data_IF_705666853188
#
_entry.id   IF_705666853188
#
_cell.length_a   1.000
_cell.length_b   1.000
_cell.length_c   1.000
_cell.angle_alpha   90.00
_cell.angle_beta   90.00
_cell.angle_gamma   90.00
#
_symmetry.space_group_name_H-M   'P 1'
#
loop_
_entity.id
_entity.type
_entity.pdbx_description
1 polymer ?
#
# COMPACT_ATOMS: atom_id res chain seq x y z
N UNK A 1 -20.70 69.25 76.53
CA UNK A 1 -20.03 67.99 76.95
C UNK A 1 -20.80 67.32 75.62
N UNK A 2 -20.41 66.89 74.57
CA UNK A 2 -19.62 65.50 74.21
C UNK A 2 -21.04 64.72 73.96
N UNK A 3 -21.26 64.34 73.03
CA UNK A 3 -20.88 63.26 72.25
C UNK A 3 -20.87 62.95 70.75
N UNK A 4 -20.23 63.27 69.39
CA UNK A 4 -20.37 62.91 68.21
C UNK A 4 -20.01 62.07 68.22
N UNK A 5 -21.22 61.06 67.58
CA UNK A 5 -20.69 59.73 67.15
C UNK A 5 -20.60 59.62 65.90
N UNK A 6 -19.67 59.41 64.69
CA UNK A 6 -19.56 59.38 63.63
C UNK A 6 -19.72 58.33 62.96
N UNK A 7 -20.82 57.84 62.39
CA UNK A 7 -21.24 56.89 61.41
C UNK A 7 -20.69 56.86 60.04
N UNK A 8 -19.37 56.50 60.07
CA UNK A 8 -18.83 56.18 58.34
C UNK A 8 -19.67 55.51 58.07
N UNK A 9 -20.39 55.89 56.46
CA UNK A 9 -20.73 54.54 55.70
C UNK A 9 -19.65 54.65 54.59
N UNK A 10 -19.25 53.14 54.99
CA UNK A 10 -18.22 52.73 53.62
C UNK A 10 -19.40 51.93 52.88
N UNK A 11 -19.27 52.57 51.88
CA UNK A 11 -19.75 52.13 50.29
C UNK A 11 -18.83 51.30 50.08
N UNK A 12 -18.86 50.01 50.10
CA UNK A 12 -18.29 48.72 49.21
C UNK A 12 -19.29 48.77 48.08
N UNK A 13 -18.51 49.59 47.01
CA UNK A 13 -19.03 49.45 45.58
C UNK A 13 -18.48 47.87 45.49
N UNK A 14 -19.66 46.91 45.76
CA UNK A 14 -18.72 45.35 45.27
C UNK A 14 -19.35 45.58 43.58
N UNK A 15 -18.09 45.90 42.83
CA UNK A 15 -18.03 45.63 41.47
C UNK A 15 -18.70 44.43 41.02
N UNK A 16 -19.75 43.33 40.70
CA UNK A 16 -19.69 42.58 40.28
C UNK A 16 -19.10 42.75 38.95
N UNK A 17 -17.66 42.57 38.61
CA UNK A 17 -17.69 42.43 37.42
C UNK A 17 -18.09 41.01 36.81
N UNK A 18 -19.28 41.47 35.84
CA UNK A 18 -20.04 40.09 35.64
C UNK A 18 -18.79 39.69 34.47
N UNK A 19 -18.46 38.27 34.51
CA UNK A 19 -17.57 37.93 34.26
C UNK A 19 -18.04 37.62 33.23
N UNK A 20 -17.24 38.13 31.58
CA UNK A 20 -17.67 37.70 30.44
C UNK A 20 -17.57 36.93 30.00
N UNK A 21 -18.89 35.81 29.77
CA UNK A 21 -18.60 34.82 29.18
C UNK A 21 -17.43 34.64 28.02
N UNK A 22 -16.71 33.77 28.29
CA UNK A 22 -15.57 34.34 27.80
C UNK A 22 -16.26 33.68 25.71
N UNK A 23 -15.30 34.69 25.16
CA UNK A 23 -16.05 34.83 23.96
C UNK A 23 -15.86 33.45 23.13
N UNK A 24 -16.34 32.53 22.72
CA UNK A 24 -15.69 31.50 21.90
C UNK A 24 -14.69 31.43 21.22
N UNK A 25 -14.02 30.71 21.51
CA UNK A 25 -13.04 30.84 20.13
C UNK A 25 -13.14 30.35 19.19
N UNK A 26 -13.71 31.50 18.20
CA UNK A 26 -14.09 31.11 17.07
C UNK A 26 -13.18 31.21 15.70
N UNK A 27 -12.78 30.88 14.55
CA UNK A 27 -11.90 31.21 13.80
C UNK A 27 -12.35 32.16 12.86
N UNK A 28 -13.74 32.75 13.06
CA UNK A 28 -13.65 34.16 12.18
C UNK A 28 -13.43 35.09 13.24
N UNK A 29 -13.38 35.01 14.62
CA UNK A 29 -13.43 36.23 15.62
C UNK A 29 -15.60 36.44 15.54
N UNK A 30 -15.70 38.16 15.73
CA UNK A 30 -17.27 37.95 15.71
C UNK A 30 -17.76 37.82 13.89
N UNK A 31 -17.08 37.74 12.76
CA UNK A 31 -17.06 37.52 11.69
C UNK A 31 -17.46 36.82 10.74
N UNK A 32 -18.17 36.72 9.51
CA UNK A 32 -18.37 35.61 9.25
C UNK A 32 -16.91 35.24 8.42
N UNK A 33 -16.88 34.11 7.92
CA UNK A 33 -15.98 33.51 7.18
C UNK A 33 -15.12 33.97 6.14
N UNK A 34 -14.09 33.90 5.36
CA UNK A 34 -13.41 34.16 4.27
C UNK A 34 -13.74 33.01 3.14
N UNK A 35 -14.62 33.47 2.40
CA UNK A 35 -14.75 32.67 1.18
C UNK A 35 -13.95 31.61 0.53
N UNK A 36 -12.78 31.49 0.77
CA UNK A 36 -11.58 30.78 0.63
C UNK A 36 -11.91 29.95 1.86
N UNK A 37 -11.87 30.19 3.37
CA UNK A 37 -12.15 29.38 4.08
C UNK A 37 -13.35 28.37 4.43
N UNK A 38 -14.46 29.27 3.49
CA UNK A 38 -15.92 28.29 3.76
C UNK A 38 -16.03 27.47 2.72
N UNK A 39 -15.13 27.80 1.59
CA UNK A 39 -15.04 26.92 0.86
C UNK A 39 -14.11 25.40 0.98
N UNK A 40 -12.67 25.41 1.19
CA UNK A 40 -11.99 24.23 1.68
C UNK A 40 -12.56 23.34 2.77
N UNK A 41 -13.75 24.13 3.58
CA UNK A 41 -14.45 23.51 4.79
C UNK A 41 -15.23 22.65 4.32
N UNK A 42 -15.38 21.40 3.56
CA UNK A 42 -16.69 21.35 3.03
C UNK A 42 -16.36 20.02 2.23
N UNK A 43 -17.20 19.01 3.30
CA UNK A 43 -17.10 17.29 2.82
C UNK A 43 -18.13 16.52 2.68
N UNK A 44 -19.27 16.40 1.78
CA UNK A 44 -20.17 15.60 2.35
C UNK A 44 -21.11 14.87 2.24
N UNK A 45 -20.31 13.93 1.89
CA UNK A 45 -19.56 12.32 2.17
C UNK A 45 -18.78 12.33 3.57
N UNK A 46 -18.37 12.87 4.56
CA UNK A 46 -17.68 12.96 5.78
C UNK A 46 -18.66 14.01 6.79
N UNK A 47 -19.53 14.51 5.99
CA UNK A 47 -20.10 15.38 6.94
C UNK A 47 -21.73 14.18 7.21
N UNK A 48 -22.09 13.63 6.06
CA UNK A 48 -22.96 12.34 5.59
C UNK A 48 -24.09 12.68 5.03
N UNK A 49 -24.07 14.08 3.82
CA UNK A 49 -24.77 14.79 3.46
C UNK A 49 -24.81 13.78 2.24
N UNK A 50 -23.60 13.01 1.82
CA UNK A 50 -23.77 12.50 0.39
C UNK A 50 -22.96 10.62 1.24
N UNK A 51 -23.39 9.97 0.29
CA UNK A 51 -23.40 8.45 0.41
C UNK A 51 -21.81 7.97 -0.30
N UNK A 52 -20.93 7.46 0.28
CA UNK A 52 -20.19 7.00 -0.48
C UNK A 52 -19.84 6.20 -1.59
N UNK A 53 -19.26 6.69 -2.81
CA UNK A 53 -19.21 5.87 -3.87
C UNK A 53 -18.67 4.40 -3.93
N UNK A 54 -18.75 3.53 -4.71
CA UNK A 54 -18.11 2.13 -4.89
C UNK A 54 -17.14 3.02 -6.26
N UNK A 55 -16.09 3.22 -6.35
CA UNK A 55 -15.36 2.99 -7.55
C UNK A 55 -14.78 2.12 -8.16
N UNK A 56 -14.93 2.08 -9.40
CA UNK A 56 -14.97 0.96 -10.73
C UNK A 56 -13.23 1.26 -11.49
N UNK A 57 -12.88 0.38 -11.48
CA UNK A 57 -11.24 0.50 -11.77
C UNK A 57 -10.44 0.52 -12.89
N UNK A 58 -11.97 0.61 -14.14
CA UNK A 58 -11.43 1.02 -15.50
C UNK A 58 -12.57 1.47 -15.97
N UNK A 59 -13.92 2.05 -15.79
CA UNK A 59 -15.12 2.46 -15.94
C UNK A 59 -15.77 3.81 -15.93
N UNK A 60 -15.41 4.61 -15.12
CA UNK A 60 -15.26 5.98 -14.48
C UNK A 60 -13.76 6.89 -14.85
N UNK A 61 -14.33 8.00 -15.34
CA UNK A 61 -13.38 8.84 -14.95
C UNK A 61 -13.80 9.39 -13.32
N UNK A 62 -12.41 9.50 -12.84
CA UNK A 62 -12.44 10.14 -11.18
C UNK A 62 -11.83 11.48 -11.18
N UNK A 63 -12.88 12.01 -10.83
CA UNK A 63 -12.81 13.20 -10.71
C UNK A 63 -12.54 14.21 -8.78
N UNK A 64 -11.96 15.29 -9.46
CA UNK A 64 -11.77 15.58 -7.81
C UNK A 64 -11.68 17.02 -7.42
N UNK A 65 -12.55 17.43 -6.39
CA UNK A 65 -12.53 18.93 -6.01
C UNK A 65 -11.86 19.70 -5.30
N UNK A 66 -10.85 18.83 -5.17
CA UNK A 66 -9.44 19.89 -3.90
C UNK A 66 -8.27 19.25 -4.33
N UNK A 67 -7.52 19.75 -4.21
CA UNK A 67 -5.81 19.39 -4.54
C UNK A 67 -5.42 19.91 -3.35
N UNK A 68 -4.65 18.83 -2.50
CA UNK A 68 -4.32 18.83 -1.29
C UNK A 68 -2.27 18.60 -1.37
N UNK A 69 -1.77 20.38 -1.32
CA UNK A 69 -0.22 19.71 -1.67
C UNK A 69 0.26 19.81 -0.05
N UNK A 70 1.21 18.59 0.06
CA UNK A 70 1.74 17.76 1.47
C UNK A 70 3.24 17.71 1.58
N UNK A 71 3.99 18.22 2.59
CA UNK A 71 4.83 17.94 3.39
C UNK A 71 5.09 16.77 4.21
N UNK A 72 6.01 15.66 3.87
CA UNK A 72 5.99 14.37 5.19
C UNK A 72 7.00 13.99 5.45
N UNK A 73 7.70 13.92 6.53
CA UNK A 73 8.79 13.94 7.23
C UNK A 73 9.04 12.91 7.76
N UNK A 74 9.76 11.28 7.30
CA UNK A 74 9.81 10.21 8.09
C UNK A 74 11.34 9.58 7.56
N UNK A 75 11.83 9.24 9.01
CA UNK A 75 13.09 9.02 9.37
C UNK A 75 14.70 9.87 8.91
N UNK A 76 14.16 11.51 9.37
CA UNK A 76 14.85 12.56 8.11
C UNK A 76 14.89 12.33 6.83
N UNK A 77 13.93 12.16 6.29
CA UNK A 77 13.80 12.17 4.89
C UNK A 77 12.41 13.13 4.53
N UNK A 78 12.51 13.99 3.63
CA UNK A 78 11.50 15.08 3.84
C UNK A 78 10.69 14.93 2.40
N UNK A 79 9.16 14.46 2.18
CA UNK A 79 9.27 14.55 1.07
C UNK A 79 7.88 15.52 0.17
N UNK A 80 7.36 15.75 -0.48
CA UNK A 80 6.34 16.75 -0.74
C UNK A 80 5.90 15.96 -2.10
N UNK A 81 4.32 15.79 -1.90
CA UNK A 81 3.42 15.42 -2.79
C UNK A 81 2.27 16.23 -2.58
N UNK A 82 1.15 15.75 -3.49
CA UNK A 82 -0.17 16.49 -3.87
C UNK A 82 -1.49 14.99 -3.26
N UNK A 83 -1.87 14.98 -2.63
CA UNK A 83 -3.79 14.54 -2.07
C UNK A 83 -4.38 15.42 -3.04
N UNK A 84 -5.18 14.67 -3.94
CA UNK A 84 -6.59 15.08 -5.07
C UNK A 84 -7.77 14.37 -3.91
N UNK A 85 -9.02 15.24 -3.59
CA UNK A 85 -9.68 14.99 -2.93
C UNK A 85 -11.03 14.88 -3.84
N UNK A 86 -12.12 13.76 -3.77
CA UNK A 86 -13.62 13.61 -4.15
C UNK A 86 -14.31 13.79 -2.96
N UNK A 87 -14.65 15.07 -2.26
CA UNK A 87 -15.02 15.34 -1.08
C UNK A 87 -16.78 14.72 -1.20
N UNK A 88 -17.09 14.87 -2.01
CA UNK A 88 -18.74 14.21 -2.70
C UNK A 88 -18.96 12.91 -2.91
N UNK A 89 -18.29 12.34 -3.38
CA UNK A 89 -18.43 10.78 -3.79
C UNK A 89 -17.22 9.88 -2.65
N UNK A 90 -16.44 10.14 -1.73
CA UNK A 90 -15.38 10.17 -0.71
C UNK A 90 -15.04 9.15 -1.46
N UNK A 91 -13.57 9.97 -1.92
CA UNK A 91 -11.68 9.10 -2.43
C UNK A 91 -11.53 10.10 -2.59
N UNK A 92 -9.75 9.28 -2.37
CA UNK A 92 -8.30 10.25 -2.27
C UNK A 92 -7.82 9.52 -3.61
N UNK A 93 -7.29 10.34 -4.16
CA UNK A 93 -5.93 10.09 -5.20
C UNK A 93 -4.48 10.61 -4.81
N UNK A 94 -3.94 10.11 -4.81
CA UNK A 94 -2.26 10.41 -4.95
C UNK A 94 -1.28 9.81 -5.63
N UNK A 95 -0.08 10.65 -6.41
CA UNK A 95 1.21 10.16 -6.51
C UNK A 95 2.18 9.58 -5.45
N UNK A 96 2.78 8.64 -5.96
CA UNK A 96 4.18 8.90 -4.94
C UNK A 96 5.15 10.52 -5.00
N UNK A 97 5.66 10.48 -4.28
CA UNK A 97 7.16 11.40 -4.38
C UNK A 97 7.78 11.25 -5.48
N UNK A 98 7.77 11.99 -6.94
CA UNK A 98 8.97 11.56 -7.94
C UNK A 98 9.64 12.20 -7.51
N UNK A 99 11.23 11.13 -8.16
CA UNK A 99 12.38 11.89 -8.11
C UNK A 99 12.61 12.99 -8.84
N UNK A 100 12.22 13.03 -9.87
CA UNK A 100 12.42 13.44 -11.08
C UNK A 100 12.25 14.63 -11.68
N UNK A 101 13.22 15.22 -12.00
CA UNK A 101 13.29 17.35 -12.18
C UNK A 101 12.46 17.34 -13.07
N UNK A 102 11.03 17.35 -14.09
CA UNK A 102 10.77 17.23 -14.69
C UNK A 102 9.29 17.21 -14.84
N UNK A 103 8.70 17.21 -13.72
CA UNK A 103 6.98 17.40 -13.62
C UNK A 103 6.62 17.87 -12.19
N UNK A 104 5.32 18.89 -12.68
CA UNK A 104 5.13 19.49 -11.43
C UNK A 104 4.50 18.77 -10.24
N UNK A 105 4.99 19.59 -8.98
CA UNK A 105 4.33 17.78 -7.92
C UNK A 105 2.79 17.92 -7.92
N UNK A 106 1.78 18.20 -8.65
CA UNK A 106 1.04 17.73 -8.71
C UNK A 106 0.16 17.46 -10.16
N UNK A 107 1.04 16.83 -11.30
CA UNK A 107 0.67 16.55 -12.43
C UNK A 107 0.29 14.86 -12.61
N UNK A 108 -1.46 14.41 -12.50
CA UNK A 108 -1.26 13.56 -12.95
C UNK A 108 -1.15 12.99 -14.08
N UNK A 109 -0.49 12.92 -14.92
CA UNK A 109 -0.19 11.80 -16.74
C UNK A 109 0.60 10.32 -16.35
N UNK A 110 -0.95 9.42 -16.62
CA UNK A 110 -1.07 8.67 -16.87
C UNK A 110 -0.42 7.77 -17.53
N UNK A 111 0.20 8.85 -18.87
CA UNK A 111 1.21 8.63 -20.00
C UNK A 111 2.44 8.58 -19.70
N UNK A 112 2.55 9.07 -18.79
CA UNK A 112 4.40 8.81 -18.62
C UNK A 112 4.77 7.36 -18.29
N UNK A 113 6.40 7.09 -18.28
CA UNK A 113 6.99 6.15 -17.90
C UNK A 113 6.93 5.79 -16.21
N UNK A 114 6.87 5.13 -15.63
CA UNK A 114 7.00 5.05 -13.89
C UNK A 114 6.07 5.78 -13.10
N UNK A 115 4.90 6.21 -14.38
CA UNK A 115 3.79 6.65 -13.26
C UNK A 115 2.77 5.56 -12.56
N UNK A 116 2.92 5.93 -11.28
CA UNK A 116 1.94 5.14 -9.96
C UNK A 116 1.53 6.51 -9.53
N UNK A 117 0.01 5.66 -9.54
CA UNK A 117 -1.11 6.65 -8.59
C UNK A 117 -2.35 6.09 -7.82
N UNK A 118 -2.28 6.06 -6.83
CA UNK A 118 -3.23 5.72 -5.46
C UNK A 118 -4.78 5.90 -5.42
N UNK A 119 -5.98 5.03 -5.81
CA UNK A 119 -7.15 5.62 -5.37
C UNK A 119 -7.54 4.76 -3.93
N UNK A 120 -7.78 5.66 -3.20
CA UNK A 120 -8.14 5.20 -1.77
C UNK A 120 -9.78 5.69 -1.73
N UNK A 121 -10.73 4.79 -2.11
CA UNK A 121 -12.21 5.30 -1.17
C UNK A 121 -12.29 5.24 0.53
N UNK A 122 -13.23 5.67 0.65
CA UNK A 122 -13.81 5.84 1.95
C UNK A 122 -14.76 4.39 2.34
N UNK A 123 -14.84 3.73 1.31
CA UNK A 123 -15.87 2.23 1.20
C UNK A 123 -14.99 1.23 1.06
N UNK A 124 -13.50 1.62 1.38
CA UNK A 124 -12.57 0.26 1.75
C UNK A 124 -12.00 -0.07 0.27
N UNK A 125 -12.59 0.32 -0.90
CA UNK A 125 -11.64 0.01 -2.39
C UNK A 125 -10.50 0.57 -2.52
N UNK A 126 -9.16 0.25 -2.97
CA UNK A 126 -8.02 0.56 -3.25
C UNK A 126 -7.05 -0.05 -4.36
N UNK A 127 -7.26 1.07 -5.12
CA UNK A 127 -6.78 0.88 -6.68
C UNK A 127 -5.37 1.24 -6.63
N UNK A 128 -4.27 0.63 -7.45
CA UNK A 128 -2.78 0.85 -8.19
C UNK A 128 -2.80 1.28 -9.26
N UNK A 129 -2.39 2.60 -9.81
CA UNK A 129 -2.76 3.00 -11.36
C UNK A 129 -1.32 2.73 -11.80
N UNK A 130 -0.55 2.21 -12.29
CA UNK A 130 1.15 2.05 -12.78
C UNK A 130 0.88 1.84 -14.04
N UNK A 131 2.08 2.33 -15.00
CA UNK A 131 3.10 2.59 -16.07
C UNK A 131 3.99 2.36 -16.07
N UNK A 132 3.86 0.84 -16.79
CA UNK A 132 5.64 0.03 -16.74
C UNK A 132 5.54 0.18 -18.20
N UNK A 133 7.19 0.44 -18.71
CA UNK A 133 7.96 0.30 -20.04
C UNK A 133 8.25 -1.32 -20.32
N UNK A 134 7.70 -1.50 -20.94
CA UNK A 134 7.61 -3.47 -21.74
C UNK A 134 9.70 -3.05 -22.35
N UNK A 135 10.36 -2.35 -22.57
CA UNK A 135 11.18 -2.07 -23.64
C UNK A 135 10.18 -1.72 -25.55
N UNK A 136 11.49 -0.94 -26.01
CA UNK A 136 11.20 -0.88 -27.43
C UNK A 136 10.09 0.10 -27.66
N UNK A 137 9.96 1.38 -26.07
CA UNK A 137 9.53 2.38 -25.88
C UNK A 137 7.79 2.11 -26.04
N UNK A 138 7.13 0.98 -25.84
CA UNK A 138 5.95 0.28 -25.37
C UNK A 138 5.14 0.55 -23.76
N UNK A 139 4.36 1.14 -23.46
CA UNK A 139 4.26 1.56 -22.22
C UNK A 139 2.97 0.67 -22.72
N UNK A 140 2.46 -0.24 -20.69
CA UNK A 140 1.58 -1.12 -20.24
C UNK A 140 0.95 -0.21 -19.21
N UNK A 141 -0.03 -0.02 -19.44
CA UNK A 141 -1.36 0.48 -18.14
C UNK A 141 -1.87 -0.45 -17.39
N UNK A 142 -1.66 -0.69 -16.11
CA UNK A 142 -1.79 -1.40 -15.10
C UNK A 142 -2.90 -1.50 -13.90
N UNK A 143 -3.73 -1.46 -13.68
CA UNK A 143 -4.58 -1.53 -12.51
C UNK A 143 -4.50 -2.46 -11.43
N UNK A 144 -4.06 -2.34 -10.42
CA UNK A 144 -4.21 -3.51 -8.96
C UNK A 144 -4.77 -3.05 -8.35
N UNK A 145 -5.74 -4.29 -8.00
CA UNK A 145 -7.18 -3.96 -7.42
C UNK A 145 -6.90 -4.56 -6.04
N UNK A 146 -6.18 -5.65 -5.85
CA UNK A 146 -5.60 -6.07 -4.62
C UNK A 146 -7.28 -6.83 -4.18
N UNK A 147 -7.98 -7.76 -4.65
CA UNK A 147 -9.53 -8.00 -4.46
C UNK A 147 -10.21 -7.05 -3.27
N UNK A 148 -9.98 -5.93 -3.30
CA UNK A 148 -10.38 -4.99 -2.78
C UNK A 148 -11.71 -4.40 -3.21
N UNK A 149 -12.38 -5.05 -4.20
CA UNK A 149 -13.77 -4.30 -5.33
C UNK A 149 -14.54 -5.71 -4.91
N UNK A 150 -14.24 -6.58 -4.18
CA UNK A 150 -15.40 -7.66 -4.07
C UNK A 150 -15.52 -7.88 -2.31
N UNK A 151 -13.98 -7.88 -1.60
CA UNK A 151 -14.01 -7.68 -0.10
C UNK A 151 -13.03 -6.26 0.28
N UNK A 152 -13.72 -5.42 0.55
CA UNK A 152 -13.41 -4.00 0.73
C UNK A 152 -12.38 -3.95 1.73
N UNK A 153 -10.86 -2.98 1.86
CA UNK A 153 -9.98 -2.90 2.60
C UNK A 153 -10.77 -2.57 4.33
N UNK A 154 -10.64 -2.96 5.18
CA UNK A 154 -10.68 -2.27 6.63
C UNK A 154 -9.27 -1.49 6.63
N UNK A 155 -9.33 -0.39 6.92
CA UNK A 155 -8.03 0.35 7.70
C UNK A 155 -7.90 -0.13 8.96
N UNK A 156 -6.71 0.10 9.19
CA UNK A 156 -5.98 -0.76 10.56
C UNK A 156 -6.39 1.18 11.37
N UNK A 157 -7.18 0.16 12.64
CA UNK A 157 -7.95 1.70 13.41
C UNK A 157 -9.40 2.08 13.01
N UNK A 158 -10.04 1.56 12.09
CA UNK A 158 -11.32 2.11 11.77
C UNK A 158 -12.42 1.08 12.30
N UNK A 159 -12.08 1.48 13.80
CA UNK A 159 -12.80 0.50 14.78
C UNK A 159 -14.18 1.51 14.65
N UNK A 160 -15.15 1.11 14.81
CA UNK A 160 -16.58 2.23 14.57
C UNK A 160 -16.26 2.52 16.22
N UNK A 161 -15.24 3.90 16.34
CA UNK A 161 -15.04 4.06 17.58
C UNK A 161 -14.94 5.03 17.66
N UNK A 162 -15.06 6.52 18.83
CA UNK A 162 -15.10 7.95 18.77
C UNK A 162 -13.87 7.52 19.53
N UNK A 163 -12.68 8.42 19.27
CA UNK A 163 -11.15 8.74 19.91
C UNK A 163 -11.40 10.14 20.16
N UNK A 164 -11.59 10.09 21.63
CA UNK A 164 -10.97 11.37 22.31
C UNK A 164 -9.64 12.39 22.16
N UNK A 165 -10.08 13.80 21.92
CA UNK A 165 -8.70 14.16 21.79
C UNK A 165 -8.89 16.23 22.56
N UNK A 166 -7.94 16.15 23.44
CA UNK A 166 -8.10 17.29 24.08
C UNK A 166 -7.49 18.51 23.68
N UNK A 167 -7.98 19.78 23.42
CA UNK A 167 -7.18 20.97 22.61
C UNK A 167 -6.21 21.16 23.46
N UNK A 168 -4.71 21.75 23.19
CA UNK A 168 -3.88 22.22 23.31
C UNK A 168 -3.57 23.70 23.42
N UNK A 169 -3.00 24.13 24.02
CA UNK A 169 -2.40 25.88 23.78
C UNK A 169 -1.61 26.52 22.77
N UNK A 170 -1.47 25.44 21.60
CA UNK A 170 -0.49 25.69 20.61
C UNK A 170 -1.66 25.92 19.21
N UNK A 171 -0.78 26.70 18.36
CA UNK A 171 -1.47 27.18 17.37
C UNK A 171 -0.64 27.47 16.45
N UNK A 172 -1.02 27.42 15.13
CA UNK A 172 0.08 27.37 13.96
C UNK A 172 -0.90 27.55 12.78
N UNK A 173 -0.11 28.51 11.51
CA UNK A 173 -0.91 29.07 10.07
C UNK A 173 0.05 28.03 9.01
N UNK A 174 -1.22 27.92 8.72
CA UNK A 174 -0.93 27.38 7.31
C UNK A 174 -1.84 27.81 5.86
N UNK A 175 -1.29 27.21 5.04
CA UNK A 175 -1.89 27.93 3.43
C UNK A 175 -1.35 29.15 3.27
N UNK A 176 -0.49 30.01 3.94
CA UNK A 176 0.20 31.55 3.71
C UNK A 176 -1.02 32.35 4.25
N UNK A 177 -1.12 31.70 6.07
CA UNK A 177 -1.46 32.30 6.85
C UNK A 177 -3.04 32.16 6.45
N UNK A 178 -3.60 31.44 5.58
CA UNK A 178 -5.16 31.62 5.55
C UNK A 178 -5.54 31.06 6.09
N UNK A 179 -5.01 29.95 6.75
CA UNK A 179 -6.01 28.64 7.74
C UNK A 179 -4.60 28.93 9.11
N UNK A 180 -6.07 29.18 10.12
CA UNK A 180 -5.64 28.68 11.48
C UNK A 180 -5.90 27.57 12.16
N UNK A 181 -4.81 26.69 12.95
CA UNK A 181 -5.32 25.22 13.06
C UNK A 181 -4.64 25.46 14.62
N UNK A 182 -5.10 24.96 15.69
CA UNK A 182 -5.22 24.39 17.11
C UNK A 182 -4.83 23.43 17.22
N UNK A 183 -3.72 22.34 18.02
CA UNK A 183 -3.30 21.72 18.79
C UNK A 183 -4.27 20.80 19.30
N UNK A 184 -4.37 18.89 18.97
CA UNK A 184 -5.40 18.44 20.13
C UNK A 184 -4.71 17.26 19.63
N UNK A 185 -4.55 16.55 21.25
CA UNK A 185 -3.50 15.40 21.41
C UNK A 185 -4.93 14.65 22.30
N UNK A 186 -4.90 13.07 21.86
CA UNK A 186 -5.70 12.12 22.91
C UNK A 186 -3.77 11.64 23.42
N UNK A 187 -4.22 11.82 25.34
CA UNK A 187 -3.47 11.51 26.28
C UNK A 187 -2.60 10.12 26.27
N UNK A 188 -3.35 9.10 25.62
CA UNK A 188 -3.07 7.67 25.11
C UNK A 188 -2.17 7.18 24.09
N UNK A 189 -2.07 8.47 23.01
CA UNK A 189 -1.33 8.00 22.11
C UNK A 189 -0.39 9.44 21.82
N UNK A 190 0.36 8.88 21.11
CA UNK A 190 1.86 9.95 21.24
C UNK A 190 1.27 11.18 19.52
N UNK A 191 0.46 11.00 19.07
CA UNK A 191 0.33 11.90 18.02
C UNK A 191 -0.20 12.92 18.45
N UNK A 192 -0.12 14.10 18.11
CA UNK A 192 -0.57 15.56 18.29
C UNK A 192 -1.40 15.94 16.74
N UNK A 193 -2.56 16.83 16.66
CA UNK A 193 -3.31 16.78 15.83
C UNK A 193 -3.25 18.24 15.76
N UNK A 194 -3.01 19.33 14.57
CA UNK A 194 -3.53 20.41 13.99
C UNK A 194 -4.66 20.40 13.45
N UNK A 195 -6.22 20.83 14.02
CA UNK A 195 -6.95 20.68 13.61
C UNK A 195 -7.77 22.57 13.13
N UNK A 196 -8.25 22.52 11.86
CA UNK A 196 -9.30 23.61 11.10
C UNK A 196 -10.34 23.20 11.52
N UNK A 197 -11.10 24.03 12.29
CA UNK A 197 -12.47 23.78 11.57
C UNK A 197 -13.29 24.84 12.58
N UNK A 198 -15.15 25.18 12.31
CA UNK A 198 -15.66 26.54 12.67
C UNK A 198 -15.63 26.92 14.17
N UNK A 199 -15.11 25.97 15.15
CA UNK A 199 -14.81 26.29 16.38
C UNK A 199 -13.65 25.54 17.14
N UNK A 200 -13.17 25.84 18.43
CA UNK A 200 -12.20 24.79 18.96
C UNK A 200 -12.76 25.07 20.11
N UNK A 201 -13.44 23.42 20.94
CA UNK A 201 -14.09 23.05 22.01
C UNK A 201 -12.82 22.68 22.23
N UNK A 202 -12.78 22.61 23.86
CA UNK A 202 -12.19 21.92 25.14
C UNK A 202 -11.22 20.41 24.49
N UNK A 203 -12.71 20.16 24.12
CA UNK A 203 -12.24 18.69 23.86
C UNK A 203 -13.29 18.17 22.24
N UNK A 204 -12.51 17.17 21.86
CA UNK A 204 -13.47 17.01 20.88
C UNK A 204 -13.28 15.39 20.66
N UNK A 205 -14.49 14.92 19.95
CA UNK A 205 -14.42 13.42 19.68
C UNK A 205 -14.48 12.85 18.53
N UNK A 206 -13.50 12.23 17.60
CA UNK A 206 -13.31 11.98 16.55
C UNK A 206 -14.28 10.76 16.07
N UNK A 207 -15.18 10.57 14.99
CA UNK A 207 -15.42 9.88 14.92
C UNK A 207 -14.67 9.13 13.28
N UNK A 208 -13.60 7.73 13.78
CA UNK A 208 -12.97 7.14 13.25
C UNK A 208 -13.64 6.83 11.72
N UNK A 209 -14.97 5.86 12.01
CA UNK A 209 -15.56 5.61 10.34
C UNK A 209 -15.79 6.66 9.52
N UNK A 210 -15.77 8.28 10.03
CA UNK A 210 -16.13 9.34 8.68
C UNK A 210 -14.79 10.26 9.09
N UNK A 211 -14.05 9.50 7.53
CA UNK A 211 -12.60 9.85 7.87
C UNK A 211 -12.26 10.32 6.02
N UNK A 212 -12.10 11.05 5.47
CA UNK A 212 -11.95 11.57 4.45
C UNK A 212 -10.11 12.07 4.29
N UNK A 213 -9.06 11.05 4.07
CA UNK A 213 -7.81 11.32 4.04
C UNK A 213 -6.71 10.41 3.82
N UNK A 214 -5.17 10.53 3.81
CA UNK A 214 -4.60 9.91 3.71
C UNK A 214 -3.20 10.77 4.96
N UNK A 215 -2.17 9.73 5.25
CA UNK A 215 -1.07 10.21 6.15
C UNK A 215 -1.57 11.01 7.05
N UNK A 216 -2.88 10.60 7.88
CA UNK A 216 -3.34 11.12 8.96
C UNK A 216 -3.93 12.58 8.76
N UNK A 217 -3.90 13.37 7.53
CA UNK A 217 -4.56 14.57 7.25
C UNK A 217 -5.63 14.65 6.45
N UNK A 218 -6.74 15.79 6.21
CA UNK A 218 -7.21 15.24 5.41
C UNK A 218 -8.82 15.99 6.30
N UNK A 219 -10.12 15.41 6.21
CA UNK A 219 -11.34 16.05 6.58
C UNK A 219 -11.98 14.33 7.92
N UNK A 220 -11.93 15.27 8.82
CA UNK A 220 -12.60 14.67 10.03
C UNK A 220 -13.96 14.90 10.46
N UNK A 221 -14.86 14.24 10.50
CA UNK A 221 -16.09 13.81 11.19
C UNK A 221 -16.10 13.86 12.98
N UNK A 222 -16.13 15.14 13.64
CA UNK A 222 -16.46 14.89 15.12
C UNK A 222 -18.05 15.13 15.27
N UNK A 223 -18.11 14.54 16.87
CA UNK A 223 -19.39 15.28 17.78
C UNK A 223 -19.41 16.74 17.54
N UNK A 224 -18.37 17.73 17.37
CA UNK A 224 -19.08 19.31 16.98
C UNK A 224 -19.10 19.42 15.96
N UNK A 225 -18.89 18.75 14.72
CA UNK A 225 -19.11 19.39 13.52
C UNK A 225 -17.49 18.82 12.23
N UNK A 226 -17.35 18.83 10.80
CA UNK A 226 -16.84 19.05 10.32
C UNK A 226 -15.26 20.00 10.96
N UNK A 227 -13.91 18.75 10.27
CA UNK A 227 -12.72 19.77 10.78
C UNK A 227 -12.11 18.89 9.16
N UNK A 228 -10.41 19.92 9.36
CA UNK A 228 -9.56 19.41 8.38
C UNK A 228 -8.16 19.42 9.26
N UNK A 229 -7.76 18.35 10.01
CA UNK A 229 -6.20 17.91 10.54
C UNK A 229 -5.44 18.30 9.30
N UNK A 230 -5.07 19.80 9.91
CA UNK A 230 -4.21 20.05 9.05
C UNK A 230 -2.39 19.58 8.59
N UNK A 231 -1.88 18.97 10.19
CA UNK A 231 -0.91 18.41 10.31
C UNK A 231 -1.17 17.37 11.38
N UNK A 232 -0.03 16.43 11.03
CA UNK A 232 -0.19 14.95 12.25
C UNK A 232 1.40 15.11 12.53
N UNK A 233 1.31 14.75 14.03
CA UNK A 233 2.65 15.02 14.49
C UNK A 233 2.71 13.63 14.84
N UNK A 234 4.23 12.94 14.72
CA UNK A 234 4.18 11.48 15.78
C UNK A 234 5.52 11.11 15.52
N UNK A 235 6.21 10.97 16.63
CA UNK A 235 7.91 10.66 16.73
C UNK A 235 8.15 9.96 15.69
N UNK A 236 7.70 9.06 14.69
CA UNK A 236 8.46 8.21 13.77
C UNK A 236 7.58 9.27 11.93
N UNK A 237 7.22 9.82 12.16
CA UNK A 237 6.64 10.56 10.65
C UNK A 237 5.81 11.83 10.98
N UNK A 238 5.72 12.54 9.84
CA UNK A 238 5.00 13.74 10.34
C UNK A 238 4.26 13.85 9.05
N UNK A 239 3.17 14.82 8.92
CA UNK A 239 2.75 15.20 7.69
C UNK A 239 1.74 16.04 7.55
N UNK A 240 1.62 17.35 7.02
CA UNK A 240 1.48 18.54 7.03
C UNK A 240 1.17 19.15 5.55
N UNK A 241 -0.39 19.48 5.59
CA UNK A 241 -0.85 20.51 4.89
C UNK A 241 -0.35 21.54 4.28
N UNK A 242 0.26 22.04 3.04
CA UNK A 242 0.81 23.45 3.09
C UNK A 242 -0.19 24.32 2.30
N UNK A 243 -0.93 23.73 1.26
CA UNK A 243 -1.57 24.09 0.26
C UNK A 243 -3.06 23.46 0.11
N UNK A 244 -4.26 24.24 0.08
CA UNK A 244 -5.51 23.56 -0.19
C UNK A 244 -5.89 24.66 -1.14
N UNK A 245 -6.20 23.78 -2.31
CA UNK A 245 -7.14 24.67 -3.86
C UNK A 245 -8.32 24.02 -4.36
N UNK A 246 -9.26 24.54 -4.45
CA UNK A 246 -10.39 24.08 -5.35
C UNK A 246 -9.91 23.80 -6.76
N UNK A 247 -10.27 22.55 -7.55
CA UNK A 247 -9.92 22.27 -8.80
C UNK A 247 -10.64 21.91 -9.31
N UNK A 248 -10.54 20.84 -10.35
CA UNK A 248 -11.36 20.38 -11.21
C UNK A 248 -10.28 19.79 -12.22
N UNK A 249 -9.84 18.42 -11.49
CA UNK A 249 -9.03 17.72 -12.14
C UNK A 249 -9.36 15.99 -12.04
N UNK A 250 -9.60 15.42 -13.42
CA UNK A 250 -10.19 14.32 -13.43
C UNK A 250 -8.74 13.69 -14.19
N UNK A 251 -8.73 11.78 -13.59
CA UNK A 251 -8.33 11.13 -14.02
C UNK A 251 -8.79 9.87 -14.96
N UNK A 252 -8.26 9.80 -15.94
CA UNK A 252 -9.24 8.78 -16.74
C UNK A 252 -8.67 7.52 -17.04
N UNK A 253 -9.00 6.40 -15.94
CA UNK A 253 -8.69 4.91 -16.38
C UNK A 253 -9.05 4.14 -16.69
N UNK A 254 -9.80 4.29 -17.86
CA UNK A 254 -9.93 3.24 -19.21
C UNK A 254 -9.20 2.71 -19.58
N UNK A 255 -7.28 3.83 -20.29
CA UNK A 255 -6.54 2.61 -20.52
C UNK A 255 -5.98 1.44 -19.84
N UNK A 256 -6.51 1.67 -18.30
CA UNK A 256 -5.58 0.86 -17.29
C UNK A 256 -6.53 -0.56 -18.05
N UNK A 257 -5.08 -1.85 -17.72
CA UNK A 257 -5.47 -3.02 -17.72
C UNK A 257 -5.97 -3.70 -16.70
N UNK A 258 -6.45 -4.58 -16.03
CA UNK A 258 -6.90 -5.53 -14.44
C UNK A 258 -5.32 -6.01 -14.84
N UNK A 259 -4.49 -5.92 -13.83
CA UNK A 259 -3.61 -6.52 -13.39
C UNK A 259 -3.36 -8.32 -13.45
N UNK A 260 -4.27 -8.34 -12.34
CA UNK A 260 -5.04 -9.62 -11.74
C UNK A 260 -5.41 -10.68 -12.95
N UNK A 261 -6.63 -9.89 -13.75
CA UNK A 261 -7.37 -11.12 -14.82
C UNK A 261 -6.19 -11.53 -15.36
N UNK A 262 -5.30 -10.60 -16.14
CA UNK A 262 -4.50 -10.87 -17.04
C UNK A 262 -3.37 -11.87 -16.52
N UNK A 263 -2.86 -11.88 -15.20
CA UNK A 263 -1.96 -12.86 -14.48
C UNK A 263 -3.03 -14.12 -13.99
N UNK A 264 -4.15 -14.09 -14.24
CA UNK A 264 -4.67 -15.24 -13.96
C UNK A 264 -5.36 -16.13 -15.22
N UNK A 265 -5.49 -15.39 -16.37
CA UNK A 265 -5.81 -15.96 -17.70
C UNK A 265 -4.70 -16.36 -18.45
N UNK A 266 -3.25 -15.82 -18.15
CA UNK A 266 -2.14 -16.15 -18.74
C UNK A 266 -1.33 -17.44 -17.69
N UNK A 267 -1.14 -17.56 -16.60
CA UNK A 267 -0.95 -18.47 -15.44
C UNK A 267 -2.24 -19.93 -16.12
N UNK A 268 -3.00 -19.72 -16.10
CA UNK A 268 -3.78 -20.85 -16.76
C UNK A 268 -3.51 -21.26 -17.95
N UNK A 269 -3.48 -19.96 -19.04
CA UNK A 269 -2.65 -20.80 -19.89
C UNK A 269 -1.13 -21.83 -19.84
N UNK A 270 -0.76 -20.99 -19.28
CA UNK A 270 0.49 -21.53 -19.41
C UNK A 270 0.92 -23.02 -17.98
N UNK A 271 -0.62 -22.98 -17.25
CA UNK A 271 -0.47 -24.08 -16.78
C UNK A 271 -1.19 -25.34 -17.68
N UNK A 272 -2.07 -24.81 -18.66
CA UNK A 272 -2.51 -25.93 -19.29
C UNK A 272 -1.61 -26.60 -20.47
N UNK A 273 -0.24 -25.65 -21.15
CA UNK A 273 0.72 -25.93 -21.65
C UNK A 273 1.65 -26.47 -21.19
N UNK A 274 2.13 -26.48 -20.16
CA UNK A 274 3.22 -27.39 -19.60
C UNK A 274 2.51 -28.84 -18.86
N UNK A 275 1.12 -28.83 -18.52
CA UNK A 275 0.48 -30.06 -19.09
C UNK A 275 0.72 -31.17 -19.55
N UNK A 276 -0.07 -30.64 -21.16
CA UNK A 276 0.29 -31.31 -22.34
C UNK A 276 1.94 -31.87 -22.12
N UNK A 277 2.65 -30.95 -22.17
CA UNK A 277 4.39 -30.98 -22.15
C UNK A 277 4.17 -31.79 -21.74
N UNK A 278 4.27 -32.42 -20.07
CA UNK A 278 4.48 -33.01 -19.26
C UNK A 278 4.01 -34.66 -19.97
N UNK A 279 2.61 -34.51 -20.64
CA UNK A 279 2.04 -35.80 -20.72
C UNK A 279 2.83 -36.00 -22.15
N UNK A 280 3.22 -35.43 -22.86
CA UNK A 280 4.07 -35.45 -24.11
C UNK A 280 5.77 -36.22 -23.69
N UNK A 281 6.63 -35.31 -22.95
CA UNK A 281 7.34 -36.11 -22.43
C UNK A 281 7.36 -37.14 -21.73
N UNK A 282 6.48 -37.29 -21.18
CA UNK A 282 6.13 -39.26 -20.33
C UNK A 282 6.20 -40.05 -21.61
N UNK A 283 5.49 -39.81 -22.57
CA UNK A 283 4.79 -40.57 -23.66
C UNK A 283 6.86 -40.89 -24.50
N UNK A 284 8.03 -40.11 -24.14
CA UNK A 284 9.04 -40.48 -24.97
C UNK A 284 9.95 -40.90 -23.84
N UNK A 285 8.92 -41.49 -23.02
CA UNK A 285 10.39 -42.31 -22.51
C UNK A 285 10.22 -43.16 -22.99
N UNK A 286 11.39 -43.95 -23.25
CA UNK A 286 11.89 -45.50 -23.14
C UNK A 286 12.13 -46.51 -22.36
N UNK A 287 11.29 -47.25 -22.64
CA UNK A 287 12.41 -48.37 -21.09
C UNK A 287 13.18 -48.29 -21.29
N UNK A 288 13.84 -48.37 -22.10
CA UNK A 288 15.54 -48.61 -22.49
C UNK A 288 16.28 -47.45 -22.35
N UNK A 289 16.26 -46.56 -21.86
CA UNK A 289 16.68 -44.98 -21.76
C UNK A 289 17.38 -45.64 -20.10
N UNK A 290 18.43 -45.07 -19.95
CA UNK A 290 19.19 -45.41 -18.92
C UNK A 290 18.93 -44.24 -18.05
N UNK A 291 18.63 -43.10 -18.75
CA UNK A 291 18.53 -41.77 -17.78
C UNK A 291 16.28 -41.87 -17.62
N UNK A 292 15.95 -43.05 -17.80
CA UNK A 292 14.55 -43.06 -17.87
C UNK A 292 13.67 -42.52 -16.22
N UNK A 293 14.77 -42.90 -15.59
CA UNK A 293 14.25 -42.89 -13.97
C UNK A 293 14.45 -41.30 -13.56
N UNK A 294 15.57 -40.65 -14.41
CA UNK A 294 15.50 -39.32 -13.83
C UNK A 294 14.89 -38.24 -14.19
N UNK A 295 14.48 -38.37 -15.54
CA UNK A 295 13.22 -38.09 -16.56
C UNK A 295 11.45 -38.00 -16.08
N UNK A 296 11.46 -39.48 -15.46
CA UNK A 296 10.12 -39.64 -14.89
C UNK A 296 9.75 -39.02 -13.76
N UNK A 297 11.18 -38.87 -12.52
CA UNK A 297 11.10 -37.70 -11.49
C UNK A 297 11.09 -36.75 -11.52
N UNK A 298 11.53 -35.75 -12.68
CA UNK A 298 11.49 -34.76 -13.08
C UNK A 298 10.16 -34.10 -13.13
N UNK A 299 9.32 -35.39 -14.04
CA UNK A 299 8.17 -35.21 -14.54
C UNK A 299 6.85 -34.88 -13.97
N UNK A 300 7.15 -35.83 -12.74
CA UNK A 300 6.32 -36.27 -11.46
C UNK A 300 6.34 -35.28 -10.60
N UNK A 301 7.80 -34.49 -10.42
CA UNK A 301 7.92 -33.28 -9.97
C UNK A 301 7.15 -32.23 -10.21
N UNK A 302 7.50 -31.83 -11.54
CA UNK A 302 6.36 -30.95 -12.42
C UNK A 302 5.35 -30.77 -12.24
N UNK A 303 4.72 -32.20 -12.39
CA UNK A 303 2.99 -32.50 -12.08
C UNK A 303 2.59 -32.11 -10.84
N UNK A 304 3.80 -32.74 -9.72
CA UNK A 304 3.12 -32.09 -8.07
C UNK A 304 3.12 -30.74 -8.12
N UNK A 305 3.95 -29.81 -8.95
CA UNK A 305 4.27 -28.60 -8.87
C UNK A 305 3.08 -27.66 -9.26
N UNK A 306 2.38 -28.33 -10.52
CA UNK A 306 1.46 -27.63 -11.69
C UNK A 306 0.06 -27.85 -10.44
N UNK A 307 -0.21 -29.65 -9.68
CA UNK A 307 -0.69 -29.23 -8.96
C UNK A 307 -1.28 -28.71 -7.76
N UNK A 308 0.03 -28.18 -7.34
CA UNK A 308 0.35 -26.90 -5.99
C UNK A 308 -0.21 -25.80 -6.19
N UNK A 309 0.26 -25.44 -7.39
CA UNK A 309 0.07 -24.06 -8.24
C UNK A 309 -1.34 -23.90 -8.97
N UNK A 310 -1.97 -25.16 -9.27
CA UNK A 310 -3.74 -24.66 -10.08
C UNK A 310 -4.29 -24.92 -8.53
N UNK A 311 -4.10 -25.49 -7.50
CA UNK A 311 -4.82 -25.32 -5.76
C UNK A 311 -4.68 -24.39 -5.12
N UNK A 312 -3.35 -23.46 -5.21
CA UNK A 312 -3.58 -21.85 -4.81
C UNK A 312 -3.92 -21.01 -5.61
N UNK A 313 -3.85 -21.20 -7.42
CA UNK A 313 -4.87 -20.27 -8.51
C UNK A 313 -6.49 -20.62 -7.73
N UNK A 314 -6.94 -21.54 -7.66
CA UNK A 314 -8.20 -21.72 -7.41
C UNK A 314 -8.69 -21.50 -5.62
N UNK A 315 -7.64 -21.22 -5.11
CA UNK A 315 -7.79 -21.18 -3.65
C UNK A 315 -7.60 -18.92 -3.98
N UNK A 316 -7.20 -18.42 -5.14
CA UNK A 316 -6.97 -17.03 -4.87
C UNK A 316 -8.46 -16.59 -6.43
N UNK A 317 -8.76 -17.16 -6.71
CA UNK A 317 -10.44 -17.40 -7.31
C UNK A 317 -11.27 -17.39 -6.67
N UNK A 318 -11.76 -18.15 -6.03
CA UNK A 318 -12.61 -18.90 -5.19
C UNK A 318 -12.85 -17.57 -4.19
N UNK A 319 -11.87 -17.42 -3.34
CA UNK A 319 -11.44 -16.15 -2.11
C UNK A 319 -12.35 -15.03 -2.84
N UNK A 320 -12.18 -14.55 -4.25
CA UNK A 320 -12.26 -13.24 -4.38
C UNK A 320 -11.56 -12.16 -3.70
N UNK A 321 -10.85 -12.57 -2.35
CA UNK A 321 -10.82 -11.97 -1.53
C UNK A 321 -9.80 -10.66 -0.86
N UNK A 322 -9.65 -9.76 -0.03
CA UNK A 322 -8.69 -8.84 -0.18
C UNK A 322 -7.15 -9.54 0.27
N UNK A 323 -6.55 -9.07 -0.59
CA UNK A 323 -5.22 -9.50 -0.74
C UNK A 323 -4.68 -9.04 0.71
N UNK A 324 -4.59 -7.93 0.86
CA UNK A 324 -4.07 -6.98 1.82
C UNK A 324 -4.40 -7.65 3.34
N UNK A 325 -4.98 -8.77 3.60
CA UNK A 325 -6.04 -8.58 4.87
C UNK A 325 -6.13 -10.21 4.92
N UNK A 326 -6.42 -10.87 3.91
CA UNK A 326 -6.48 -12.23 3.66
C UNK A 326 -5.15 -13.30 3.32
N UNK A 327 -4.81 -13.91 5.10
CA UNK A 327 -3.61 -14.40 5.14
C UNK A 327 -3.26 -16.14 4.38
N UNK A 328 -4.47 -16.67 3.90
CA UNK A 328 -4.85 -17.19 3.25
C UNK A 328 -4.17 -17.45 1.53
N UNK A 329 -4.99 -16.30 1.28
CA UNK A 329 -4.26 -14.99 -0.04
C UNK A 329 -3.15 -14.74 -0.44
N UNK A 330 -2.76 -14.49 0.79
CA UNK A 330 -1.16 -13.96 0.58
C UNK A 330 -0.32 -15.35 0.53
N UNK A 331 -0.66 -16.03 1.04
CA UNK A 331 0.27 -17.66 1.34
C UNK A 331 0.25 -18.14 0.39
N UNK A 332 -0.92 -18.32 -0.14
CA UNK A 332 -1.22 -19.05 -2.40
C UNK A 332 -0.15 -17.72 -2.47
N UNK A 333 -0.02 -16.89 -2.90
CA UNK A 333 0.75 -16.27 -3.72
C UNK A 333 1.99 -15.92 -3.30
N UNK A 334 2.30 -16.36 -1.79
CA UNK A 334 4.10 -16.78 -1.69
C UNK A 334 4.06 -17.48 -2.06
N UNK A 335 3.47 -18.82 -1.83
CA UNK A 335 3.83 -20.29 -2.33
C UNK A 335 4.11 -20.57 -4.00
N UNK A 336 3.49 -19.83 -4.69
CA UNK A 336 3.72 -19.18 -6.07
C UNK A 336 5.13 -18.63 -6.53
N UNK A 337 5.50 -17.83 -5.77
CA UNK A 337 6.47 -17.34 -5.65
C UNK A 337 7.87 -17.87 -5.03
N UNK A 338 7.86 -18.96 -4.60
CA UNK A 338 8.77 -19.25 -3.50
C UNK A 338 9.79 -19.81 -4.41
N UNK A 339 11.25 -19.26 -3.99
CA UNK A 339 12.31 -19.85 -5.16
C UNK A 339 12.87 -20.95 -4.57
N UNK A 340 12.11 -22.04 -3.53
CA UNK A 340 12.75 -23.53 -2.64
C UNK A 340 12.54 -24.38 -4.42
N UNK A 341 10.97 -23.90 -4.98
CA UNK A 341 10.26 -24.92 -5.60
C UNK A 341 11.42 -24.74 -6.74
N UNK A 342 11.75 -23.72 -7.52
CA UNK A 342 12.61 -23.52 -8.53
C UNK A 342 14.12 -24.15 -8.20
N UNK A 343 14.80 -24.27 -7.29
CA UNK A 343 16.01 -25.00 -6.48
C UNK A 343 15.44 -26.50 -6.84
N UNK A 344 14.56 -26.67 -5.95
CA UNK A 344 14.19 -27.96 -6.37
C UNK A 344 14.10 -28.73 -7.32
N UNK A 345 13.05 -28.15 -8.37
CA UNK A 345 13.50 -28.28 -9.67
C UNK A 345 15.04 -28.27 -10.38
N UNK A 346 15.98 -27.31 -10.51
CA UNK A 346 16.94 -27.55 -10.92
C UNK A 346 18.21 -28.77 -10.13
N UNK A 347 17.88 -29.14 -8.87
CA UNK A 347 18.28 -30.33 -8.64
C UNK A 347 17.91 -31.54 -9.63
N UNK A 348 16.83 -31.69 -9.69
CA UNK A 348 16.26 -33.18 -10.05
C UNK A 348 16.66 -32.48 -11.82
N UNK A 349 16.79 -31.35 -12.45
CA UNK A 349 17.23 -30.93 -14.01
C UNK A 349 18.41 -31.09 -14.53
N UNK A 350 19.62 -30.80 -12.89
CA UNK A 350 21.19 -31.06 -13.12
C UNK A 350 21.03 -32.51 -12.91
N UNK A 351 20.80 -33.33 -12.15
CA UNK A 351 20.61 -34.81 -12.06
C UNK A 351 20.69 -35.54 -13.26
N UNK A 352 19.35 -35.27 -14.09
CA UNK A 352 19.26 -35.66 -15.62
C UNK A 352 20.09 -34.99 -16.57
N UNK A 353 20.78 -33.74 -16.66
CA UNK A 353 21.71 -33.69 -16.90
C UNK A 353 23.11 -34.07 -17.09
N UNK A 354 23.87 -34.50 -15.65
CA UNK A 354 24.81 -35.17 -15.50
C UNK A 354 24.03 -37.15 -15.56
N UNK A 355 23.35 -37.49 -15.62
CA UNK A 355 23.32 -38.76 -15.92
C UNK A 355 23.12 -38.82 -18.01
N UNK A 356 22.32 -38.17 -18.48
CA UNK A 356 22.80 -37.72 -19.77
C UNK A 356 23.97 -37.57 -20.41
N UNK A 357 25.29 -36.48 -19.62
CA UNK A 357 26.11 -36.48 -19.75
C UNK A 357 27.25 -37.10 -19.42
N UNK A 358 26.99 -38.60 -18.83
CA UNK A 358 27.92 -39.02 -18.68
C UNK A 358 27.49 -40.86 -19.36
N UNK A 359 25.95 -41.21 -20.05
CA UNK A 359 25.68 -41.63 -20.91
C UNK A 359 26.78 -41.25 -22.37
N UNK A 360 26.55 -39.97 -22.42
CA UNK A 360 27.75 -39.70 -23.41
C UNK A 360 29.33 -39.74 -23.71
N UNK A 361 29.98 -39.55 -22.34
CA UNK A 361 31.12 -40.17 -22.23
C UNK A 361 31.53 -41.74 -22.36
N UNK A 362 30.40 -42.00 -21.56
CA UNK A 362 30.47 -43.78 -21.83
C UNK A 362 30.33 -43.97 -23.30
N UNK A 363 29.56 -43.34 -24.22
CA UNK A 363 29.80 -43.60 -26.08
C UNK A 363 30.65 -43.34 -26.64
N UNK A 364 31.56 -41.84 -25.87
CA UNK A 364 32.80 -41.02 -26.66
C UNK A 364 33.46 -40.68 -24.91
N UNK A 365 34.60 -41.63 -24.98
CA UNK A 365 35.14 -41.50 -23.58
C UNK A 365 36.20 -40.71 -23.76
N UNK A 366 36.63 -39.92 -25.02
CA UNK A 366 37.30 -38.63 -25.57
C UNK A 366 36.70 -37.48 -25.61
N UNK A 367 35.49 -37.23 -25.29
CA UNK A 367 34.73 -36.18 -25.26
C UNK A 367 35.36 -35.07 -24.35
N UNK A 368 36.36 -34.03 -24.36
CA UNK A 368 36.67 -33.62 -23.12
C UNK A 368 35.89 -32.30 -23.09
N UNK A 369 35.04 -31.44 -23.88
CA UNK A 369 33.72 -30.81 -23.44
C UNK A 369 32.60 -31.19 -22.86
N UNK A 370 32.08 -32.56 -22.81
CA UNK A 370 31.35 -33.64 -22.18
C UNK A 370 31.98 -33.91 -20.73
N UNK A 371 32.96 -34.23 -20.40
CA UNK A 371 34.08 -34.35 -19.04
C UNK A 371 33.98 -33.19 -18.15
N UNK A 372 34.21 -31.68 -18.92
CA UNK A 372 34.32 -30.54 -18.53
C UNK A 372 32.76 -30.03 -17.94
N UNK A 373 31.78 -30.40 -18.80
CA UNK A 373 30.69 -29.90 -18.45
C UNK A 373 30.30 -30.85 -17.44
N UNK A 374 30.53 -32.68 -17.26
CA UNK A 374 29.91 -32.94 -15.93
C UNK A 374 30.44 -32.45 -14.80
N UNK A 375 31.65 -32.00 -14.89
CA UNK A 375 32.88 -30.96 -13.64
C UNK A 375 32.16 -30.48 -13.14
N UNK A 376 31.70 -29.51 -13.73
CA UNK A 376 30.52 -28.23 -13.71
C UNK A 376 29.43 -28.42 -13.10
N UNK A 377 28.43 -29.47 -13.54
CA UNK A 377 27.26 -29.83 -13.36
C UNK A 377 27.25 -30.85 -11.87
N UNK A 378 28.42 -31.10 -11.81
CA UNK A 378 29.20 -32.08 -10.01
C UNK A 378 29.29 -31.35 -9.38
N UNK A 379 29.82 -30.02 -9.92
CA UNK A 379 30.13 -28.67 -8.89
C UNK A 379 28.85 -27.85 -8.37
N UNK A 380 27.62 -27.98 -9.19
CA UNK A 380 26.57 -27.02 -9.37
C UNK A 380 25.52 -27.39 -8.90
N UNK A 381 25.14 -28.71 -8.57
CA UNK A 381 24.21 -29.97 -7.64
C UNK A 381 25.05 -29.58 -6.04
N UNK A 382 25.97 -29.76 -5.94
CA UNK A 382 26.43 -29.35 -4.60
C UNK A 382 26.33 -28.08 -3.87
N UNK A 383 26.18 -27.07 -4.83
CA UNK A 383 25.63 -25.21 -4.52
C UNK A 383 24.26 -25.30 -4.53
N UNK A 384 23.53 -26.39 -5.39
CA UNK A 384 22.20 -26.17 -5.18
C UNK A 384 21.69 -27.00 -4.07
N UNK A 385 22.48 -27.91 -3.83
CA UNK A 385 21.71 -28.65 -2.31
C UNK A 385 22.08 -27.74 -1.51
N UNK A 386 23.15 -27.05 -0.79
CA UNK A 386 23.77 -26.04 -0.55
C UNK A 386 22.69 -25.08 -0.02
N UNK A 387 22.56 -24.46 -1.27
CA UNK A 387 21.01 -23.41 -1.71
C UNK A 387 20.29 -24.11 -0.69
N UNK A 388 19.47 -25.09 -0.98
CA UNK A 388 17.96 -25.66 -1.06
C UNK A 388 18.31 -25.84 0.36
N UNK A 389 19.29 -25.91 1.83
CA UNK A 389 19.14 -26.42 3.21
C UNK A 389 19.74 -24.99 3.65
N UNK A 390 19.68 -24.02 3.03
CA UNK A 390 19.96 -22.47 3.80
C UNK A 390 18.59 -21.78 3.60
N UNK A 391 18.17 -22.14 2.49
CA UNK A 391 16.59 -21.65 2.21
C UNK A 391 15.46 -22.48 3.45
N UNK A 392 15.86 -23.74 3.30
CA UNK A 392 15.06 -24.56 4.70
C UNK A 392 15.20 -23.53 5.90
N UNK A 393 16.68 -23.51 6.12
CA UNK A 393 16.95 -23.02 7.50
C UNK A 393 15.98 -21.18 7.88
N UNK A 394 16.21 -20.59 6.70
CA UNK A 394 15.39 -19.33 6.72
C UNK A 394 14.40 -19.37 6.92
N UNK A 395 13.80 -20.70 6.14
CA UNK A 395 11.93 -20.61 6.87
C UNK A 395 11.79 -21.14 8.42
N UNK A 396 13.04 -21.92 8.56
CA UNK A 396 12.64 -21.88 10.46
C UNK A 396 12.96 -20.61 11.13
N UNK A 397 14.11 -20.11 10.80
CA UNK A 397 14.91 -18.62 11.53
C UNK A 397 13.75 -17.51 11.34
N UNK A 398 13.13 -17.50 10.26
CA UNK A 398 11.86 -16.43 10.02
C UNK A 398 10.55 -16.71 9.66
N UNK A 399 10.52 -17.34 10.70
CA UNK A 399 8.46 -18.56 10.87
C UNK A 399 7.38 -17.47 11.42
N UNK A 400 8.15 -16.53 11.98
CA UNK A 400 7.08 -15.58 12.69
C UNK A 400 7.17 -14.23 10.94
N UNK A 401 7.86 -13.94 10.61
CA UNK A 401 8.58 -13.21 9.06
C UNK A 401 8.26 -13.93 7.53
N UNK A 402 7.55 -14.60 7.06
CA UNK A 402 7.46 -15.47 6.41
C UNK A 402 8.27 -14.41 4.37
N UNK A 403 7.59 -13.18 4.94
CA UNK A 403 7.91 -12.32 4.26
C UNK A 403 9.46 -11.59 3.83
N UNK A 404 10.08 -11.89 5.32
CA UNK A 404 11.21 -11.41 5.23
C UNK A 404 12.34 -13.00 4.74
N UNK A 405 11.88 -14.32 5.23
CA UNK A 405 12.16 -15.41 4.39
C UNK A 405 12.52 -15.39 2.73
N UNK A 406 11.14 -15.31 2.22
CA UNK A 406 11.00 -15.17 0.95
C UNK A 406 12.02 -13.90 0.32
N UNK A 407 11.88 -12.85 0.89
CA UNK A 407 12.79 -11.78 0.51
C UNK A 407 14.33 -12.64 0.84
N UNK A 408 15.33 -13.02 1.46
CA UNK A 408 16.29 -13.63 1.78
C UNK A 408 16.45 -14.60 0.85
N UNK A 409 15.62 -15.34 0.26
CA UNK A 409 15.24 -16.69 -1.01
C UNK A 409 15.09 -16.28 -1.63
N UNK A 410 14.92 -15.05 -2.36
CA UNK A 410 15.08 -14.40 -3.57
C UNK A 410 16.49 -14.03 -3.23
N UNK A 411 16.92 -13.90 -2.95
CA UNK A 411 18.49 -12.95 -2.77
C UNK A 411 19.54 -14.45 -3.34
N UNK A 412 19.39 -15.46 -2.51
CA UNK A 412 19.94 -16.67 -2.46
C UNK A 412 20.09 -16.83 -3.64
N UNK A 413 18.72 -17.52 -4.58
CA UNK A 413 18.38 -17.80 -5.91
C UNK A 413 18.93 -16.77 -6.43
N UNK A 414 18.94 -15.48 -6.75
CA UNK A 414 19.59 -14.58 -7.95
C UNK A 414 21.02 -15.01 -7.80
N UNK A 415 21.43 -14.97 -6.73
CA UNK A 415 23.21 -15.35 -6.49
C UNK A 415 23.69 -16.28 -6.80
N UNK A 416 23.18 -17.57 -6.81
CA UNK A 416 23.14 -18.75 -7.81
C UNK A 416 23.03 -18.82 -8.79
N UNK A 417 22.29 -18.15 -9.68
CA UNK A 417 21.57 -18.31 -11.08
C UNK A 417 23.21 -17.43 -11.76
N UNK A 418 23.86 -16.87 -10.82
CA UNK A 418 25.28 -16.33 -12.14
C UNK A 418 26.32 -16.95 -12.09
N UNK A 419 25.99 -18.23 -11.59
CA UNK A 419 27.06 -19.08 -11.55
C UNK A 419 26.65 -20.69 -12.41
N UNK A 420 25.34 -20.44 -13.34
CA UNK A 420 24.74 -21.64 -14.00
C UNK A 420 26.06 -22.07 -14.79
N UNK A 421 25.79 -23.51 -15.16
CA UNK A 421 26.81 -24.11 -16.31
C UNK A 421 26.23 -23.92 -17.47
N UNK A 422 26.14 -22.93 -18.17
CA UNK A 422 25.78 -22.84 -19.22
C UNK A 422 26.62 -23.39 -20.66
#
# INVERSE_FOLDING_TARGET
MKHCLQLIIILFFVNVAKAQHPRPDTMWGAGSGSPYQRAILVAPVVSGERSPVFILPNSEQLCFDKQVKIKTQSAGRVSEQCLYFNTASGYVGYCMPRNSAGGGLCDIKPFEKDFVFYVIGTKGNLYTYQTTDEGNGRLKHWVTMSGTQANPYTLPGSNTGMMRVNKKMEMKLYCDDKVKAWSYKNEAQPQLYYLFGKNYPPQLAFNIGKYLGNFGIGYQMTDKGLYIIMEMQHPSWEAKITDIDEVAVCFDPTAFQKQEEVFIEKRTEDMIKERQKIDRDRGKIRPDDPCAAHREALLVFRENQLRLQSGDMDSIRRTNNNVLQNQNVQKAYRNMMDPLFMIQGDIISTQLSICVTEQRIRRNPNDNPAQAKLGCLQGFIGRLRSTEAQMAALDEAYARDPTTALGKKSQLYLALMQHSCR
#
